data_IF_829570077520
#
_entry.id   IF_829570077520
#
_cell.length_a   1.000
_cell.length_b   1.000
_cell.length_c   1.000
_cell.angle_alpha   90.00
_cell.angle_beta   90.00
_cell.angle_gamma   90.00
#
_symmetry.space_group_name_H-M   'P 1'
#
loop_
_entity.id
_entity.type
_entity.pdbx_description
1 polymer ?
#
# COMPACT_ATOMS: atom_id res chain seq x y z
N UNK A 1 0.38 -22.46 -5.32
CA UNK A 1 1.15 -20.94 -5.02
C UNK A 1 0.65 -20.17 -4.22
N UNK A 2 1.98 -19.70 -3.10
CA UNK A 2 1.93 -19.07 -2.01
C UNK A 2 0.85 -17.53 -2.44
N UNK A 3 0.17 -17.25 -1.21
CA UNK A 3 -0.48 -16.20 -1.47
C UNK A 3 -0.32 -15.03 -0.61
N UNK A 4 0.38 -14.18 -1.18
CA UNK A 4 1.20 -12.99 -0.91
C UNK A 4 0.17 -12.32 -0.01
N UNK A 5 0.46 -11.95 1.66
CA UNK A 5 -0.67 -10.89 2.15
C UNK A 5 -0.35 -9.60 2.18
N UNK A 6 -0.66 -9.17 1.06
CA UNK A 6 -0.74 -6.94 1.42
C UNK A 6 -1.57 -6.39 2.51
N UNK A 7 -0.73 -5.95 3.30
CA UNK A 7 -1.19 -5.16 4.71
C UNK A 7 -1.14 -3.67 4.07
N UNK A 8 -1.76 -2.31 3.62
CA UNK A 8 -1.77 -1.54 3.07
C UNK A 8 -2.15 -0.68 4.83
N UNK A 9 -0.78 0.41 4.94
CA UNK A 9 -1.09 1.37 6.08
C UNK A 9 -1.37 2.81 5.40
N UNK A 10 -2.43 3.18 6.10
CA UNK A 10 -2.68 4.72 5.37
C UNK A 10 -2.84 5.48 6.34
N UNK A 11 -1.53 5.69 7.11
CA UNK A 11 -1.23 6.97 8.19
C UNK A 11 -1.79 8.23 7.31
N UNK A 12 -3.02 8.84 8.18
CA UNK A 12 -3.20 10.28 7.48
C UNK A 12 -2.89 10.72 9.40
N UNK A 13 -3.21 12.47 9.15
CA UNK A 13 -2.86 12.97 10.48
C UNK A 13 -3.76 12.82 11.12
N UNK A 14 -5.14 12.29 10.79
CA UNK A 14 -6.48 11.80 11.48
C UNK A 14 -6.56 10.38 11.92
N UNK A 15 -6.38 9.52 10.83
CA UNK A 15 -6.65 8.01 10.98
C UNK A 15 -5.80 7.51 11.05
N UNK A 16 -5.14 6.52 11.28
CA UNK A 16 -4.94 5.09 10.48
C UNK A 16 -5.34 4.10 10.12
N UNK A 17 -6.10 4.08 8.71
CA UNK A 17 -6.49 3.26 7.88
C UNK A 17 -5.22 1.80 7.54
N UNK A 18 -5.73 0.64 8.73
CA UNK A 18 -4.86 -0.65 7.90
C UNK A 18 -5.88 -1.53 7.00
N UNK A 19 -5.81 -2.04 5.76
CA UNK A 19 -6.09 -2.75 5.24
C UNK A 19 -5.01 -4.08 4.72
N UNK A 20 -5.91 -4.94 5.00
CA UNK A 20 -5.69 -6.68 4.49
C UNK A 20 -6.12 -7.15 3.01
N UNK A 21 -5.47 -7.09 2.35
CA UNK A 21 -5.40 -8.11 1.13
C UNK A 21 -4.72 -9.20 0.76
N UNK A 22 -5.49 -10.03 0.14
CA UNK A 22 -5.25 -12.09 -0.08
C UNK A 22 -4.37 -11.46 -1.97
N UNK A 23 -3.56 -11.42 -2.34
CA UNK A 23 -2.69 -11.61 -3.52
C UNK A 23 -2.48 -12.90 -4.19
N UNK A 24 -2.82 -13.18 -4.98
CA UNK A 24 -2.57 -14.19 -5.74
C UNK A 24 -0.84 -14.10 -6.59
N UNK A 25 -0.44 -13.22 -6.57
CA UNK A 25 1.34 -14.16 -7.47
C UNK A 25 1.48 -12.00 -7.85
N UNK A 26 2.74 -12.20 -8.15
CA UNK A 26 3.72 -10.68 -8.59
C UNK A 26 2.51 -9.99 -8.94
N UNK A 27 2.46 -9.75 -10.48
CA UNK A 27 1.67 -9.28 -10.94
C UNK A 27 0.31 -8.63 -10.55
N UNK A 28 -0.45 -9.14 -9.49
CA UNK A 28 -1.40 -8.57 -8.80
C UNK A 28 -0.79 -7.36 -7.83
N UNK A 29 0.39 -7.77 -7.16
CA UNK A 29 1.15 -6.49 -6.25
C UNK A 29 1.23 -5.30 -6.79
N UNK A 30 2.03 -5.68 -8.29
CA UNK A 30 2.25 -4.49 -9.46
C UNK A 30 0.96 -3.52 -9.60
N UNK A 31 -0.35 -3.92 -9.85
CA UNK A 31 -1.59 -3.60 -9.82
C UNK A 31 -1.61 -2.58 -8.41
N UNK A 32 -1.10 -3.15 -7.07
CA UNK A 32 -2.07 -2.73 -6.24
C UNK A 32 -0.77 -1.06 -5.78
N UNK A 33 0.23 -1.49 -5.71
CA UNK A 33 1.49 -0.65 -6.08
C UNK A 33 1.09 0.37 -6.76
N UNK A 34 0.57 0.39 -8.33
CA UNK A 34 0.28 1.61 -8.93
C UNK A 34 -1.35 2.41 -9.06
N UNK A 35 -1.78 1.18 -7.95
CA UNK A 35 -3.64 1.79 -7.87
C UNK A 35 -3.86 3.14 -6.15
N UNK A 36 -2.39 2.05 -5.01
CA UNK A 36 -2.03 3.13 -4.31
C UNK A 36 -1.53 4.02 -4.42
N UNK A 37 -0.38 3.91 -5.63
CA UNK A 37 0.67 5.49 -5.53
C UNK A 37 -0.91 6.14 -6.43
N UNK A 38 -1.59 5.63 -7.20
CA UNK A 38 -2.65 6.89 -7.88
C UNK A 38 -3.60 7.74 -6.84
N UNK A 39 -4.18 7.01 -5.87
CA UNK A 39 -4.68 7.18 -4.93
C UNK A 39 -4.11 8.10 -3.78
N UNK A 40 -2.87 7.63 -3.55
CA UNK A 40 -2.10 8.78 -2.79
C UNK A 40 -1.78 10.30 -3.61
N UNK A 41 -1.61 10.01 -4.50
CA UNK A 41 -1.81 11.43 -5.16
C UNK A 41 -2.38 12.07 -5.21
N UNK A 42 -4.01 11.41 -5.40
CA UNK A 42 -5.25 12.30 -5.88
C UNK A 42 -5.43 12.53 -4.23
N UNK A 43 -4.91 12.03 -3.19
CA UNK A 43 -5.74 12.35 -1.76
C UNK A 43 -4.83 13.83 -1.27
N UNK A 44 -2.76 13.79 -1.75
CA UNK A 44 -2.29 14.55 -1.51
C UNK A 44 -2.98 15.73 -2.35
N UNK A 45 -3.46 16.38 -3.39
CA UNK A 45 -4.24 17.14 -3.92
C UNK A 45 -5.27 17.24 -3.35
N UNK A 46 -5.96 16.42 -2.96
CA UNK A 46 -7.90 16.90 -2.20
C UNK A 46 -7.30 17.58 -0.90
N UNK A 47 -6.24 17.09 -0.51
CA UNK A 47 -6.50 17.75 1.22
C UNK A 47 -5.28 19.03 1.29
N UNK A 48 -4.55 18.98 0.24
CA UNK A 48 -3.68 19.94 0.32
C UNK A 48 -2.75 19.45 0.72
N UNK A 49 -1.81 18.46 0.74
CA UNK A 49 -1.29 18.25 2.09
C UNK A 49 -0.63 16.94 1.80
N UNK A 50 0.69 16.22 2.08
CA UNK A 50 1.22 15.27 2.20
C UNK A 50 0.70 14.49 2.09
N UNK A 51 0.38 13.34 1.45
CA UNK A 51 0.01 12.01 2.02
C UNK A 51 0.65 10.99 1.94
N UNK A 52 1.00 9.69 2.99
CA UNK A 52 1.87 8.86 3.09
C UNK A 52 1.29 7.58 2.94
N UNK A 53 1.46 6.67 2.21
CA UNK A 53 1.25 4.93 2.10
C UNK A 53 2.39 3.90 2.97
N UNK A 54 2.15 3.25 3.51
CA UNK A 54 3.30 2.10 3.50
C UNK A 54 2.56 0.83 2.72
N UNK A 55 2.83 -0.10 2.14
CA UNK A 55 2.56 -1.45 1.75
C UNK A 55 3.74 -2.41 2.36
N UNK A 56 2.85 -3.41 2.98
CA UNK A 56 3.56 -4.90 3.62
C UNK A 56 3.34 -5.31 2.58
N UNK A 57 4.34 -6.27 1.84
CA UNK A 57 3.76 -7.88 1.07
C UNK A 57 4.08 -8.57 2.27
N UNK A 58 3.62 -9.53 2.56
CA UNK A 58 4.15 -10.74 3.78
C UNK A 58 4.10 -12.46 3.20
N UNK A 59 5.27 -12.55 2.23
CA UNK A 59 5.51 -13.77 1.71
C UNK A 59 5.44 -14.95 2.92
N UNK A 60 4.35 -15.90 3.09
CA UNK A 60 4.37 -16.32 3.57
C UNK A 60 5.67 -17.63 4.27
N UNK A 61 6.63 -17.87 3.55
CA UNK A 61 7.74 -18.66 3.93
C UNK A 61 9.20 -17.97 3.54
N UNK A 62 8.90 -16.66 3.06
CA UNK A 62 10.17 -16.08 2.51
C UNK A 62 10.56 -14.99 3.13
N UNK A 63 9.48 -13.73 3.42
CA UNK A 63 10.52 -12.14 3.62
C UNK A 63 9.22 -11.81 3.54
N UNK A 64 9.44 -10.50 4.07
CA UNK A 64 8.40 -9.11 4.10
C UNK A 64 8.85 -8.24 3.14
N UNK A 65 8.39 -7.75 2.32
CA UNK A 65 8.69 -6.61 1.22
C UNK A 65 7.70 -5.63 1.94
N UNK A 66 8.35 -4.47 2.22
CA UNK A 66 8.26 -2.96 2.16
C UNK A 66 8.31 -2.02 1.62
N UNK A 67 7.34 -1.40 0.85
CA UNK A 67 7.15 -0.08 0.39
C UNK A 67 6.46 1.15 1.06
N UNK A 68 7.96 2.43 1.38
CA UNK A 68 6.94 3.56 1.59
C UNK A 68 7.04 4.55 0.14
N UNK A 69 5.79 4.91 0.04
CA UNK A 69 5.44 5.96 -0.82
C UNK A 69 4.93 7.32 0.04
N UNK A 70 5.44 8.67 -0.79
CA UNK A 70 4.65 10.11 -0.10
C UNK A 70 4.58 10.66 -1.40
N UNK A 71 3.43 11.13 -1.52
CA UNK A 71 3.12 12.07 -2.59
C UNK A 71 2.30 13.64 -1.85
N UNK A 72 3.15 14.41 -2.47
CA UNK A 72 2.65 15.85 -2.18
C UNK A 72 2.18 16.62 -3.26
#
# INVERSE_FOLDING_TARGET
>A
MPAILLKASLPTLLSKDTQFQLLQNESEKEVFINRYRKHSKEAAKQYNRPHICKLEFIYPDEYTETIVMKAE
#
